data_IF_375294215725
#
_entry.id   IF_375294215725
#
_cell.length_a   1.000
_cell.length_b   1.000
_cell.length_c   1.000
_cell.angle_alpha   90.00
_cell.angle_beta   90.00
_cell.angle_gamma   90.00
#
_symmetry.space_group_name_H-M   'P 1'
#
loop_
_entity.id
_entity.type
_entity.pdbx_description
1 polymer ?
#
# COMPACT_ATOMS: atom_id res chain seq x y z
N UNK A 1 30.15 -5.99 7.95
CA UNK A 1 29.60 -6.67 6.75
C UNK A 1 27.96 -6.29 7.29
N UNK A 2 27.15 -5.86 6.78
CA UNK A 2 26.23 -5.37 7.35
C UNK A 2 24.96 -6.92 6.79
N UNK A 3 24.38 -7.50 7.81
CA UNK A 3 23.93 -8.66 8.16
C UNK A 3 22.25 -8.52 6.65
N UNK A 4 22.37 -9.47 6.09
CA UNK A 4 20.69 -9.32 5.43
C UNK A 4 19.79 -9.60 6.01
N UNK A 5 18.60 -9.10 6.03
CA UNK A 5 17.42 -8.90 5.81
C UNK A 5 17.06 -10.78 5.53
N UNK A 6 16.71 -11.55 7.00
CA UNK A 6 15.94 -12.94 6.46
C UNK A 6 15.21 -12.53 5.61
N UNK A 7 14.81 -13.65 4.82
CA UNK A 7 13.85 -13.44 3.64
C UNK A 7 12.79 -13.71 4.13
N UNK A 8 12.11 -14.39 5.25
CA UNK A 8 11.21 -14.29 5.60
C UNK A 8 10.75 -13.12 6.17
N UNK A 9 11.11 -12.35 6.81
CA UNK A 9 10.85 -11.20 7.44
C UNK A 9 10.78 -10.13 5.96
N UNK A 10 11.22 -9.99 4.96
CA UNK A 10 11.08 -9.50 3.78
C UNK A 10 9.54 -9.78 3.31
N UNK A 11 9.22 -11.22 3.09
CA UNK A 11 7.92 -12.07 2.73
C UNK A 11 6.61 -10.96 3.91
N UNK A 12 7.41 -11.44 5.33
CA UNK A 12 6.27 -10.94 5.68
C UNK A 12 5.94 -9.09 5.84
N UNK A 13 7.02 -8.60 5.62
CA UNK A 13 6.70 -7.12 5.20
C UNK A 13 6.00 -6.90 4.48
N UNK A 14 6.25 -7.58 2.95
CA UNK A 14 5.67 -7.72 1.81
C UNK A 14 3.86 -8.08 1.59
N UNK A 15 3.67 -8.98 2.32
CA UNK A 15 2.46 -9.83 2.77
C UNK A 15 1.55 -8.81 3.52
N UNK A 16 2.28 -7.84 4.60
CA UNK A 16 1.34 -6.72 5.67
C UNK A 16 1.68 -5.62 4.78
N UNK A 17 2.00 -5.32 3.92
CA UNK A 17 2.06 -4.13 2.98
C UNK A 17 0.75 -4.30 1.85
N UNK A 18 1.32 -5.08 1.60
CA UNK A 18 -0.31 -5.21 0.13
C UNK A 18 -1.20 -5.70 1.09
N UNK A 19 -1.79 -6.18 2.14
CA UNK A 19 -2.74 -6.30 2.79
C UNK A 19 -3.27 -5.11 3.17
N UNK A 20 -2.45 -3.76 4.13
CA UNK A 20 -3.15 -3.15 4.53
C UNK A 20 -2.87 -1.98 3.52
N UNK A 21 -2.60 -2.01 1.94
CA UNK A 21 -2.87 -1.40 1.02
C UNK A 21 -4.05 -2.11 0.73
N UNK A 22 -4.26 -2.64 0.03
CA UNK A 22 -5.73 -3.15 0.09
C UNK A 22 -6.92 -3.29 0.87
N UNK A 23 -6.63 -3.14 2.04
CA UNK A 23 -7.51 -2.57 3.26
C UNK A 23 -7.69 -0.90 3.03
N UNK A 24 -6.78 -0.02 2.77
CA UNK A 24 -6.75 1.46 2.93
C UNK A 24 -7.77 1.47 1.31
N UNK A 25 -7.37 0.81 0.47
CA UNK A 25 -7.72 1.27 -1.06
C UNK A 25 -9.52 1.02 -0.71
N UNK A 26 -9.52 -0.18 -0.46
CA UNK A 26 -11.22 -0.62 -0.68
C UNK A 26 -11.84 -0.16 0.22
N UNK A 27 -11.70 0.11 1.86
CA UNK A 27 -12.18 0.74 2.67
C UNK A 27 -12.38 2.43 2.68
N UNK A 28 -11.65 3.03 1.61
CA UNK A 28 -11.61 4.61 1.36
C UNK A 28 -12.64 4.49 0.55
N UNK A 29 -12.37 3.77 -0.73
CA UNK A 29 -13.80 3.94 -1.88
C UNK A 29 -15.44 3.50 -1.36
N UNK A 30 -14.98 2.19 -0.32
CA UNK A 30 -16.73 2.49 0.57
C UNK A 30 -16.88 3.91 1.10
N UNK A 31 -16.30 3.86 1.92
CA UNK A 31 -16.03 5.12 2.74
C UNK A 31 -16.89 6.47 1.75
N UNK A 32 -16.05 6.82 0.61
CA UNK A 32 -16.35 7.84 0.01
C UNK A 32 -17.88 7.51 -0.76
N UNK A 33 -18.11 6.24 -0.98
CA UNK A 33 -19.41 5.92 -1.46
C UNK A 33 -20.51 6.63 -0.47
N UNK A 34 -20.15 6.25 0.87
CA UNK A 34 -21.23 6.83 2.07
C UNK A 34 -21.22 8.36 2.44
N UNK A 35 -19.89 8.83 1.94
CA UNK A 35 -20.29 10.29 2.14
C UNK A 35 -20.75 10.96 1.05
N UNK A 36 -20.81 11.01 0.22
CA UNK A 36 -21.51 11.57 -0.99
C UNK A 36 -21.75 10.91 -2.05
N UNK A 37 -22.89 10.95 -3.03
CA UNK A 37 -23.24 11.07 -4.09
C UNK A 37 -22.21 11.13 -5.45
N UNK A 38 -21.75 12.40 -4.99
CA UNK A 38 -20.86 13.13 -6.15
C UNK A 38 -19.49 12.28 -6.58
N UNK A 39 -19.42 11.33 -7.89
CA UNK A 39 -18.59 10.37 -8.13
C UNK A 39 -17.19 11.06 -8.44
N UNK A 40 -16.79 12.01 -8.96
CA UNK A 40 -15.65 12.68 -9.19
C UNK A 40 -14.90 13.18 -7.57
N UNK A 41 -15.78 13.20 -6.93
CA UNK A 41 -15.03 13.62 -5.16
C UNK A 41 -15.13 12.39 -4.59
N UNK A 42 -15.61 11.41 -4.93
CA UNK A 42 -15.40 9.90 -4.36
C UNK A 42 -14.34 9.03 -4.57
N UNK A 43 -13.97 9.65 -5.89
CA UNK A 43 -12.82 8.97 -6.90
C UNK A 43 -11.29 9.88 -6.34
N UNK A 44 -11.45 11.00 -6.41
CA UNK A 44 -10.45 12.37 -5.66
C UNK A 44 -9.96 11.82 -4.13
N UNK A 45 -10.98 11.27 -3.06
CA UNK A 45 -10.81 10.84 -2.03
C UNK A 45 -10.39 9.67 -2.03
N UNK A 46 -10.41 8.48 -2.73
CA UNK A 46 -9.93 6.95 -3.01
C UNK A 46 -8.68 7.78 -3.59
N UNK A 47 -8.05 8.01 -4.52
CA UNK A 47 -7.50 8.53 -4.89
C UNK A 47 -6.41 8.74 -3.89
N UNK A 48 -6.48 10.05 -3.39
CA UNK A 48 -6.00 10.61 -2.11
C UNK A 48 -5.52 9.39 -0.71
N UNK A 49 -6.42 8.73 -0.75
CA UNK A 49 -5.95 7.93 0.63
C UNK A 49 -5.32 6.84 0.09
N UNK A 50 -5.36 6.42 -1.24
CA UNK A 50 -4.42 5.24 -2.11
C UNK A 50 -2.77 6.29 -1.65
N UNK A 51 -3.20 7.44 -2.26
CA UNK A 51 -1.41 7.42 -2.16
C UNK A 51 -0.33 8.11 -1.12
N UNK A 52 -1.39 8.64 0.02
CA UNK A 52 -1.22 8.84 1.25
C UNK A 52 -0.75 7.27 2.11
N UNK A 53 -1.36 6.39 1.77
CA UNK A 53 -1.55 4.83 2.19
C UNK A 53 -0.08 4.58 1.83
N UNK A 54 0.09 4.20 0.52
CA UNK A 54 1.47 4.18 -0.06
C UNK A 54 2.99 4.38 0.34
N UNK A 55 2.33 6.15 0.37
CA UNK A 55 4.00 7.10 1.45
C UNK A 55 4.52 6.60 2.60
N UNK A 56 3.14 6.09 3.55
CA UNK A 56 3.34 5.60 4.75
C UNK A 56 3.61 4.00 4.72
N UNK A 57 3.41 3.42 3.83
CA UNK A 57 3.85 2.04 3.94
C UNK A 57 5.15 1.93 3.10
N UNK A 58 5.54 2.36 1.98
CA UNK A 58 6.74 2.41 1.59
C UNK A 58 8.07 2.88 2.76
N UNK A 59 7.58 4.05 3.10
CA UNK A 59 8.53 4.77 4.30
C UNK A 59 8.87 3.70 5.47
N UNK A 60 7.93 3.19 5.87
CA UNK A 60 7.44 1.72 6.80
C UNK A 60 8.05 0.74 6.84
N UNK A 61 8.23 0.03 5.17
CA UNK A 61 8.86 -1.24 5.15
C UNK A 61 9.90 -0.96 3.77
N UNK A 62 9.86 -0.31 3.20
CA UNK A 62 11.11 0.21 1.83
C UNK A 62 12.58 -0.35 2.76
N UNK A 63 13.30 0.01 4.01
CA UNK A 63 14.25 -0.56 4.14
C UNK A 63 14.36 -1.82 4.67
N UNK A 64 13.23 -2.76 5.10
CA UNK A 64 13.16 -4.02 5.01
C UNK A 64 13.03 -4.84 4.22
N UNK A 65 11.98 -4.78 3.12
CA UNK A 65 11.68 -5.45 1.79
C UNK A 65 11.83 -4.79 0.52
N UNK A 66 11.79 -3.51 -0.24
CA UNK A 66 12.11 -2.84 -1.02
C UNK A 66 10.42 -2.06 -0.88
N UNK A 67 9.74 -2.39 -0.50
CA UNK A 67 8.24 -2.22 -0.37
C UNK A 67 7.67 -2.12 -1.71
N UNK A 68 7.57 -3.02 -2.81
CA UNK A 68 6.95 -3.31 -3.63
C UNK A 68 5.63 -3.70 -3.56
N UNK A 69 4.94 -4.16 -2.97
CA UNK A 69 3.61 -4.66 -2.57
C UNK A 69 2.80 -4.90 -4.02
N UNK A 70 3.63 -5.12 -4.85
CA UNK A 70 2.76 -5.75 -6.21
C UNK A 70 3.70 -6.70 -6.97
N UNK A 71 3.48 -7.67 -7.44
CA UNK A 71 4.23 -8.50 -8.00
C UNK A 71 4.44 -7.81 -9.90
N UNK A 72 4.22 -6.81 -10.29
CA UNK A 72 4.82 -6.14 -11.59
C UNK A 72 5.96 -5.02 -10.97
N UNK A 73 5.74 -4.96 -9.89
CA UNK A 73 6.96 -4.09 -9.85
C UNK A 73 7.79 -5.00 -8.90
N UNK A 74 7.87 -5.65 -8.69
CA UNK A 74 8.71 -6.84 -8.03
C UNK A 74 8.97 -7.51 -9.09
N UNK A 75 8.72 -7.91 -10.78
CA UNK A 75 9.32 -8.48 -11.68
C UNK A 75 10.04 -7.28 -12.89
N UNK A 76 10.07 -5.86 -12.41
CA UNK A 76 10.41 -4.84 -12.98
C UNK A 76 11.58 -4.55 -12.67
N UNK A 77 11.81 -4.53 -11.12
CA UNK A 77 12.94 -4.61 -10.22
C UNK A 77 13.45 -5.39 -10.29
#
# INVERSE_FOLDING_TARGET
MAQAVPLTRRFVAEALGTGLLIVSVVGSGVMATNLTADVALQLLANAGATVGALIALILMFGPISGAHFNPVVTIAD
#
